data_IF_443839087578
#
_entry.id   IF_443839087578
#
_cell.length_a   1.000
_cell.length_b   1.000
_cell.length_c   1.000
_cell.angle_alpha   90.00
_cell.angle_beta   90.00
_cell.angle_gamma   90.00
#
_symmetry.space_group_name_H-M   'P 1'
#
loop_
_entity.id
_entity.type
_entity.pdbx_description
1 polymer ?
#
# COMPACT_ATOMS: atom_id res chain seq x y z
N UNK A 1 -0.36 -25.41 12.64
CA UNK A 1 0.32 -23.92 11.75
C UNK A 1 0.08 -24.25 11.04
N UNK A 2 -0.51 -25.05 9.79
CA UNK A 2 -0.45 -24.58 8.29
C UNK A 2 -1.86 -24.11 8.17
N UNK A 3 -2.56 -24.99 9.10
CA UNK A 3 -4.29 -24.96 8.86
C UNK A 3 -4.69 -23.20 9.64
N UNK A 4 -4.16 -22.89 10.45
CA UNK A 4 -4.48 -21.38 10.81
C UNK A 4 -4.62 -20.21 10.62
N UNK A 5 -3.25 -20.47 9.33
CA UNK A 5 -3.49 -19.62 8.36
C UNK A 5 -3.65 -19.76 6.67
N UNK A 6 -4.24 -20.62 6.45
CA UNK A 6 -5.11 -21.31 5.60
C UNK A 6 -5.39 -20.55 4.78
N UNK A 7 -6.95 -19.72 5.34
CA UNK A 7 -7.77 -18.45 5.40
C UNK A 7 -6.72 -16.69 4.59
N UNK A 8 -5.55 -16.45 5.45
CA UNK A 8 -4.87 -15.73 5.01
C UNK A 8 -4.10 -15.88 3.81
N UNK A 9 -4.12 -17.15 3.35
CA UNK A 9 -2.84 -18.11 2.19
C UNK A 9 -4.09 -17.87 1.19
N UNK A 10 -5.25 -18.35 1.12
CA UNK A 10 -6.26 -18.20 0.20
C UNK A 10 -6.49 -17.16 -0.46
N UNK A 11 -6.77 -16.04 0.67
CA UNK A 11 -6.76 -14.57 0.44
C UNK A 11 -5.80 -13.84 -0.18
N UNK A 12 -4.60 -13.95 0.30
CA UNK A 12 -3.25 -13.43 -0.38
C UNK A 12 -3.76 -14.08 -2.00
N UNK A 13 -3.30 -15.22 -2.03
CA UNK A 13 -3.87 -15.74 -3.20
C UNK A 13 -4.44 -15.20 -4.42
N UNK A 14 -5.85 -15.16 -3.98
CA UNK A 14 -6.90 -13.99 -4.57
C UNK A 14 -6.81 -12.97 -4.54
N UNK A 15 -6.09 -12.06 -3.79
CA UNK A 15 -5.93 -10.90 -3.76
C UNK A 15 -4.71 -10.26 -5.20
N UNK A 16 -3.51 -11.50 -5.03
CA UNK A 16 -2.82 -10.71 -5.67
C UNK A 16 -2.30 -11.74 -7.05
N UNK A 17 -2.92 -13.28 -7.18
CA UNK A 17 -3.04 -13.80 -8.79
C UNK A 17 -4.10 -13.87 -9.12
N UNK A 18 -4.99 -13.24 -8.19
CA UNK A 18 -6.61 -12.91 -8.92
C UNK A 18 -7.43 -14.02 -9.72
N UNK A 19 -7.02 -15.31 -9.56
CA UNK A 19 -7.54 -16.34 -10.25
C UNK A 19 -8.90 -16.12 -10.51
N UNK A 20 -9.45 -15.30 -9.84
CA UNK A 20 -11.45 -15.12 -9.94
C UNK A 20 -11.61 -14.27 -11.04
N UNK A 21 -10.50 -13.51 -11.32
CA UNK A 21 -10.54 -12.74 -12.73
C UNK A 21 -10.44 -13.37 -13.97
N UNK A 22 -9.29 -14.62 -13.99
CA UNK A 22 -8.71 -14.88 -15.28
C UNK A 22 -9.42 -16.39 -15.67
N UNK A 23 -9.13 -17.47 -14.55
CA UNK A 23 -9.53 -18.94 -14.65
C UNK A 23 -10.74 -19.39 -15.14
N UNK A 24 -11.32 -19.65 -15.86
CA UNK A 24 -12.56 -20.00 -16.60
C UNK A 24 -13.54 -20.62 -15.41
N UNK A 25 -12.43 -21.70 -14.29
CA UNK A 25 -13.22 -22.42 -13.58
C UNK A 25 -14.03 -21.75 -12.12
N UNK A 26 -13.19 -20.45 -11.60
CA UNK A 26 -13.81 -19.53 -11.08
C UNK A 26 -13.74 -18.55 -11.16
N UNK A 27 -14.06 -18.16 -12.50
CA UNK A 27 -14.41 -16.66 -13.27
C UNK A 27 -15.49 -16.23 -12.17
N UNK A 28 -15.45 -15.04 -12.16
CA UNK A 28 -16.14 -13.99 -10.91
C UNK A 28 -16.95 -14.65 -9.81
N UNK A 29 -15.72 -15.44 -9.04
CA UNK A 29 -16.54 -16.20 -8.19
C UNK A 29 -16.16 -14.46 -6.84
N UNK A 30 -16.99 -14.62 -5.73
CA UNK A 30 -16.88 -13.74 -4.84
C UNK A 30 -16.24 -14.19 -3.79
N UNK A 31 -14.99 -13.45 -3.89
CA UNK A 31 -13.67 -14.36 -3.02
C UNK A 31 -14.30 -13.93 -1.48
N UNK A 32 -14.57 -12.83 -1.18
CA UNK A 32 -14.94 -12.47 0.34
C UNK A 32 -16.33 -12.63 0.70
N UNK A 33 -17.24 -13.59 -0.21
CA UNK A 33 -18.23 -14.44 0.12
C UNK A 33 -18.18 -15.89 0.96
N UNK A 34 -16.88 -15.85 -0.05
CA UNK A 34 -16.19 -17.92 0.73
C UNK A 34 -15.16 -17.88 1.79
N UNK A 35 -14.13 -16.56 1.31
CA UNK A 35 -13.23 -16.62 2.48
C UNK A 35 -13.34 -15.90 3.75
N UNK A 36 -14.59 -14.93 3.58
CA UNK A 36 -14.38 -14.72 5.46
C UNK A 36 -15.35 -15.21 5.81
N UNK A 37 -16.24 -16.24 6.03
CA UNK A 37 -17.15 -16.74 6.67
C UNK A 37 -16.34 -18.40 6.74
N UNK A 38 -15.58 -18.71 5.76
CA UNK A 38 -14.44 -19.45 6.43
C UNK A 38 -13.34 -19.17 7.04
N UNK A 39 -13.47 -18.16 7.17
CA UNK A 39 -11.94 -17.62 7.97
C UNK A 39 -12.21 -17.31 9.11
N UNK A 40 -13.83 -16.86 9.85
CA UNK A 40 -14.68 -17.13 11.23
C UNK A 40 -14.87 -17.98 11.20
N UNK A 41 -14.81 -19.02 11.00
CA UNK A 41 -15.05 -20.44 11.13
C UNK A 41 -14.13 -21.15 11.56
N UNK A 42 -12.67 -20.97 10.72
CA UNK A 42 -11.28 -21.26 11.54
C UNK A 42 -10.83 -20.28 12.88
N UNK A 43 -11.26 -19.46 13.01
CA UNK A 43 -10.86 -18.31 14.15
C UNK A 43 -12.04 -19.04 15.21
N UNK A 44 -13.42 -19.55 15.63
CA UNK A 44 -13.66 -20.35 15.55
C UNK A 44 -13.10 -21.00 16.39
N UNK A 45 -13.33 -22.31 15.37
CA UNK A 45 -12.39 -23.55 15.91
C UNK A 45 -11.21 -23.53 16.86
N UNK A 46 -10.93 -22.22 16.83
CA UNK A 46 -9.13 -21.97 17.46
C UNK A 46 -9.47 -21.14 18.32
N UNK A 47 -10.87 -20.92 19.13
CA UNK A 47 -10.80 -20.26 20.27
C UNK A 47 -10.87 -18.94 20.05
N UNK A 48 -10.95 -18.38 18.91
CA UNK A 48 -9.83 -16.92 18.79
C UNK A 48 -10.88 -15.98 18.24
N UNK A 49 -11.71 -16.03 18.27
CA UNK A 49 -12.82 -15.48 17.65
C UNK A 49 -13.20 -14.15 18.39
N UNK A 50 -13.54 -14.29 19.62
CA UNK A 50 -12.87 -13.30 20.79
C UNK A 50 -12.54 -12.57 20.44
N UNK A 51 -10.65 -12.37 19.93
CA UNK A 51 -10.19 -11.77 19.24
C UNK A 51 -10.61 -10.43 18.08
N UNK A 52 -11.48 -11.48 17.20
CA UNK A 52 -12.15 -10.45 16.21
C UNK A 52 -12.82 -9.41 16.68
N UNK A 53 -13.88 -9.47 18.07
CA UNK A 53 -14.32 -8.63 18.70
C UNK A 53 -13.69 -7.33 19.48
N UNK A 54 -12.39 -7.68 19.82
CA UNK A 54 -11.71 -6.75 20.74
C UNK A 54 -10.63 -5.79 19.86
N UNK A 55 -11.33 -4.61 20.37
CA UNK A 55 -11.11 -3.43 19.03
C UNK A 55 -9.89 -3.28 20.24
N UNK A 56 -8.71 -2.62 19.47
CA UNK A 56 -7.60 -2.24 20.01
C UNK A 56 -7.35 -0.39 19.53
N UNK A 57 -6.62 0.23 19.72
CA UNK A 57 -6.48 1.75 19.16
C UNK A 57 -6.60 1.89 17.65
N UNK A 58 -5.66 1.52 17.03
CA UNK A 58 -6.02 1.58 15.78
C UNK A 58 -7.26 1.30 14.96
N UNK A 59 -8.19 0.14 15.60
CA UNK A 59 -9.35 -0.14 15.40
C UNK A 59 -10.35 1.14 15.20
N UNK A 60 -10.65 1.67 16.31
CA UNK A 60 -11.20 2.51 16.97
C UNK A 60 -11.20 3.86 15.73
N UNK A 61 -10.04 4.04 15.51
CA UNK A 61 -9.42 5.50 14.42
C UNK A 61 -10.02 4.98 13.26
N UNK A 62 -9.79 3.52 12.44
CA UNK A 62 -10.76 2.90 11.26
C UNK A 62 -12.15 3.18 11.54
N UNK A 63 -12.66 2.81 13.00
CA UNK A 63 -14.39 2.96 13.20
C UNK A 63 -14.61 4.33 12.83
N UNK A 64 -13.70 5.43 13.46
CA UNK A 64 -14.21 6.57 13.37
C UNK A 64 -13.97 7.85 11.80
N UNK A 65 -12.92 6.65 10.87
CA UNK A 65 -13.12 6.74 9.60
C UNK A 65 -14.36 6.28 8.89
N UNK A 66 -14.83 4.99 9.09
CA UNK A 66 -15.80 4.62 8.35
C UNK A 66 -17.28 5.95 8.69
N UNK A 67 -17.66 6.13 10.23
CA UNK A 67 -18.58 6.74 10.87
C UNK A 67 -18.15 8.31 10.50
N UNK A 68 -16.98 8.80 9.73
CA UNK A 68 -16.84 10.08 9.49
C UNK A 68 -17.36 9.99 7.50
N UNK A 69 -17.22 8.91 7.15
CA UNK A 69 -17.57 8.86 5.72
C UNK A 69 -18.94 9.16 5.80
N UNK A 70 -19.75 8.58 6.77
CA UNK A 70 -21.39 8.43 6.73
C UNK A 70 -21.33 9.83 7.06
N UNK A 71 -21.29 10.73 7.79
CA UNK A 71 -20.75 11.86 8.50
C UNK A 71 -20.91 12.80 6.96
N UNK A 72 -20.39 12.68 6.33
CA UNK A 72 -19.56 13.35 5.22
C UNK A 72 -20.88 13.21 4.16
N UNK A 73 -21.70 12.29 4.45
CA UNK A 73 -22.72 12.46 3.13
C UNK A 73 -23.86 12.37 3.25
N UNK A 74 -23.98 12.70 5.13
CA UNK A 74 -25.05 13.34 5.55
C UNK A 74 -25.26 14.71 4.82
N UNK A 75 -23.77 15.66 5.14
CA UNK A 75 -23.55 16.82 4.91
C UNK A 75 -23.64 17.49 3.38
N UNK A 76 -23.34 16.35 2.29
CA UNK A 76 -22.53 16.43 0.70
C UNK A 76 -23.84 15.45 0.18
N UNK A 77 -24.11 15.74 -1.26
CA UNK A 77 -24.53 14.75 -2.21
C UNK A 77 -24.03 13.34 -2.03
N UNK A 78 -24.94 12.83 -1.53
CA UNK A 78 -23.81 11.12 -1.78
C UNK A 78 -24.06 10.71 -3.05
N UNK A 79 -22.76 9.94 -3.94
CA UNK A 79 -22.76 9.32 -5.46
C UNK A 79 -23.98 8.34 -5.06
N UNK A 80 -24.21 7.82 -6.03
CA UNK A 80 -25.49 7.05 -6.57
C UNK A 80 -24.39 5.14 -5.84
N UNK A 81 -23.42 5.37 -6.12
CA UNK A 81 -22.96 4.34 -5.26
C UNK A 81 -22.00 4.63 -4.17
N UNK A 82 -22.72 4.93 -3.21
CA UNK A 82 -22.07 5.51 -2.40
C UNK A 82 -22.47 4.08 -1.00
N UNK A 83 -23.18 3.36 -1.23
CA UNK A 83 -23.85 2.11 -0.37
C UNK A 83 -22.31 1.40 -1.03
N UNK A 84 -22.17 0.99 -2.28
CA UNK A 84 -21.49 0.12 -3.13
C UNK A 84 -20.11 0.99 -2.00
N UNK A 85 -19.65 1.95 -2.10
CA UNK A 85 -18.35 2.42 -1.42
C UNK A 85 -18.25 2.12 0.05
N UNK A 86 -19.59 2.32 0.89
CA UNK A 86 -19.24 1.72 2.27
C UNK A 86 -18.81 0.50 2.43
N UNK A 87 -19.93 -0.07 1.86
CA UNK A 87 -19.15 -2.04 2.02
C UNK A 87 -18.35 -2.49 1.45
N UNK A 88 -17.39 -1.84 0.31
CA UNK A 88 -16.15 -2.22 0.50
C UNK A 88 -15.62 -1.81 1.52
N UNK A 89 -15.42 -0.52 2.07
CA UNK A 89 -14.60 -0.14 3.27
C UNK A 89 -15.03 -0.97 4.56
N UNK A 90 -16.43 -1.42 4.60
CA UNK A 90 -16.37 -2.57 5.76
C UNK A 90 -15.94 -3.74 5.36
N UNK A 91 -16.12 -3.83 4.19
CA UNK A 91 -15.69 -5.33 4.07
C UNK A 91 -13.54 -5.17 5.02
N UNK A 92 -13.45 -4.13 4.65
CA UNK A 92 -12.06 -3.89 4.25
C UNK A 92 -11.43 -4.17 5.80
N UNK A 93 -12.34 -3.32 6.55
CA UNK A 93 -13.02 -3.22 8.06
C UNK A 93 -12.72 -4.73 8.43
N UNK A 94 -13.47 -5.58 8.09
CA UNK A 94 -13.48 -6.73 8.31
C UNK A 94 -12.63 -7.52 7.99
N UNK A 95 -11.87 -7.99 7.07
CA UNK A 95 -10.46 -8.10 6.42
C UNK A 95 -9.42 -7.87 7.39
N UNK A 96 -9.53 -6.67 7.79
CA UNK A 96 -8.76 -5.76 8.96
C UNK A 96 -8.93 -6.56 10.15
N UNK A 97 -9.72 -6.66 10.57
CA UNK A 97 -9.90 -7.45 12.02
C UNK A 97 -9.87 -8.96 11.68
N UNK A 98 -10.06 -9.63 10.71
CA UNK A 98 -9.50 -11.20 10.59
C UNK A 98 -8.38 -11.33 10.08
N UNK A 99 -7.79 -10.54 9.99
CA UNK A 99 -5.88 -10.53 10.14
C UNK A 99 -5.52 -10.17 11.32
N UNK A 100 -5.65 -9.59 12.17
CA UNK A 100 -5.21 -9.41 13.38
C UNK A 100 -5.91 -10.41 14.28
N UNK A 101 -6.98 -10.92 14.12
CA UNK A 101 -7.08 -11.89 15.29
C UNK A 101 -6.34 -13.26 14.84
N UNK A 102 -6.04 -13.27 13.42
CA UNK A 102 -5.19 -14.52 13.28
C UNK A 102 -3.87 -14.67 12.93
N UNK A 103 -3.03 -13.31 13.46
CA UNK A 103 -1.67 -13.47 13.44
C UNK A 103 -1.36 -13.00 15.12
N UNK A 104 -1.00 -14.23 15.67
CA UNK A 104 -0.85 -14.28 17.20
C UNK A 104 0.62 -14.51 17.54
N UNK A 105 1.56 -14.57 16.68
CA UNK A 105 2.98 -14.77 17.00
C UNK A 105 3.78 -14.07 16.01
N UNK A 106 4.80 -13.84 16.35
CA UNK A 106 5.83 -13.55 15.44
C UNK A 106 6.46 -14.90 13.99
N UNK A 107 6.18 -15.71 14.63
CA UNK A 107 6.26 -17.00 13.74
C UNK A 107 4.72 -16.56 12.43
N UNK A 108 4.03 -16.72 12.96
CA UNK A 108 2.64 -16.50 12.03
C UNK A 108 2.97 -15.52 11.35
N UNK A 109 3.37 -14.15 11.68
CA UNK A 109 3.65 -12.97 11.21
C UNK A 109 4.71 -13.40 10.00
N UNK A 110 5.76 -14.43 9.93
CA UNK A 110 7.07 -14.67 9.37
C UNK A 110 6.26 -15.23 8.43
N UNK A 111 5.57 -15.95 8.67
CA UNK A 111 5.03 -17.18 7.40
C UNK A 111 3.84 -16.37 6.50
N UNK A 112 3.22 -15.22 7.16
CA UNK A 112 2.38 -14.07 6.22
C UNK A 112 3.30 -13.80 5.22
N UNK A 113 4.13 -13.01 5.43
CA UNK A 113 5.58 -12.82 5.07
C UNK A 113 6.26 -13.72 3.86
N UNK A 114 6.33 -14.41 4.19
CA UNK A 114 6.70 -15.49 3.24
C UNK A 114 5.98 -15.58 2.11
N UNK A 115 4.49 -15.96 2.43
CA UNK A 115 3.46 -15.80 1.38
C UNK A 115 3.28 -15.01 0.33
N UNK A 116 3.64 -13.56 1.45
CA UNK A 116 3.63 -12.24 0.38
C UNK A 116 4.39 -12.78 -0.48
N UNK A 117 5.62 -12.64 -0.16
CA UNK A 117 6.87 -12.95 -0.80
C UNK A 117 7.07 -14.01 -2.27
N UNK A 118 5.87 -15.43 -1.72
CA UNK A 118 5.86 -16.36 -3.29
C UNK A 118 4.66 -16.21 -3.85
N UNK A 119 3.24 -15.39 -3.40
CA UNK A 119 2.46 -15.19 -4.61
C UNK A 119 3.11 -13.53 -5.20
N UNK A 120 3.57 -12.73 -4.68
CA UNK A 120 4.32 -11.32 -5.35
C UNK A 120 5.37 -12.13 -6.45
N UNK A 121 6.02 -13.05 -6.20
CA UNK A 121 7.36 -13.77 -6.80
C UNK A 121 6.55 -14.83 -8.14
N UNK A 122 5.53 -15.09 -7.92
CA UNK A 122 4.68 -15.89 -8.81
C UNK A 122 4.44 -14.36 -10.26
N UNK A 123 3.84 -13.64 -9.41
CA UNK A 123 3.59 -12.39 -10.60
C UNK A 123 4.72 -11.48 -11.08
N UNK A 124 5.69 -11.59 -10.82
CA UNK A 124 7.06 -10.93 -10.64
C UNK A 124 7.67 -11.83 -11.96
N UNK A 125 7.26 -13.21 -12.03
CA UNK A 125 8.39 -14.27 -13.12
C UNK A 125 6.47 -13.49 -14.13
N UNK A 126 5.90 -13.31 -13.96
CA UNK A 126 4.99 -13.06 -15.00
C UNK A 126 5.12 -12.22 -15.78
N UNK A 127 5.49 -11.08 -14.90
CA UNK A 127 6.03 -9.67 -15.15
C UNK A 127 7.17 -9.50 -16.24
N UNK A 128 7.99 -10.48 -16.15
CA UNK A 128 9.29 -10.92 -16.75
C UNK A 128 8.50 -11.35 -18.26
N UNK A 129 8.36 -12.46 -18.05
CA UNK A 129 7.80 -13.16 -19.15
C UNK A 129 6.65 -12.29 -19.91
N UNK A 130 5.58 -11.26 -19.63
CA UNK A 130 5.25 -10.67 -20.01
C UNK A 130 5.58 -9.31 -21.07
N UNK A 131 6.89 -9.10 -20.75
CA UNK A 131 7.70 -7.84 -20.98
C UNK A 131 8.40 -8.84 -22.09
N UNK A 132 8.80 -9.67 -21.99
CA UNK A 132 9.63 -10.34 -23.23
C UNK A 132 8.91 -11.48 -23.89
N UNK A 133 7.45 -11.46 -23.66
CA UNK A 133 6.51 -12.31 -24.43
C UNK A 133 6.13 -11.67 -26.28
N UNK A 134 6.25 -12.45 -26.99
CA UNK A 134 6.26 -12.45 -28.28
C UNK A 134 4.44 -11.28 -28.80
N UNK A 135 3.51 -12.25 -28.02
CA UNK A 135 2.62 -11.71 -28.42
C UNK A 135 2.01 -10.21 -27.73
N UNK A 136 2.83 -9.78 -26.20
CA UNK A 136 2.40 -8.83 -25.58
C UNK A 136 1.17 -9.50 -25.15
N UNK A 137 1.19 -10.52 -24.52
CA UNK A 137 -0.16 -10.87 -23.99
C UNK A 137 0.14 -11.80 -22.51
N UNK A 138 -0.10 -11.57 -21.40
CA UNK A 138 0.15 -12.50 -20.14
C UNK A 138 -0.75 -13.50 -19.69
N UNK A 139 -0.63 -14.12 -18.81
CA UNK A 139 -1.16 -15.11 -18.44
C UNK A 139 -2.50 -14.54 -18.47
N UNK A 140 -3.23 -13.90 -17.57
CA UNK A 140 -4.06 -13.66 -17.26
C UNK A 140 -4.92 -12.73 -18.55
N UNK A 141 -4.72 -12.25 -19.44
CA UNK A 141 -4.80 -11.81 -20.54
C UNK A 141 -4.75 -10.61 -20.86
N UNK A 142 -4.08 -10.32 -19.70
CA UNK A 142 -3.88 -8.75 -20.14
C UNK A 142 -2.67 -8.16 -21.10
N UNK A 143 -2.67 -7.14 -21.13
CA UNK A 143 -1.76 -6.44 -22.50
C UNK A 143 -0.91 -5.77 -21.70
N UNK A 144 0.97 -5.61 -22.42
CA UNK A 144 2.23 -4.67 -21.77
C UNK A 144 1.84 -3.36 -22.69
N UNK A 145 1.06 -3.29 -23.25
CA UNK A 145 0.94 -1.84 -24.42
C UNK A 145 -0.44 -1.40 -23.91
N UNK A 146 0.14 -0.31 -22.80
CA UNK A 146 -0.73 0.93 -22.52
C UNK A 146 -0.69 1.85 -23.96
N UNK A 147 -1.65 2.12 -24.85
CA UNK A 147 -1.51 3.69 -26.12
C UNK A 147 -2.44 4.26 -24.75
N UNK A 148 -2.07 5.41 -24.51
CA UNK A 148 -2.72 6.50 -24.74
C UNK A 148 -3.43 6.99 -26.07
N UNK A 149 -4.40 6.94 -25.82
CA UNK A 149 -5.52 7.04 -27.07
C UNK A 149 -5.29 8.88 -27.61
N UNK A 150 -4.77 9.41 -26.90
CA UNK A 150 -4.60 11.13 -27.22
C UNK A 150 -3.01 11.08 -27.99
N UNK A 151 -1.90 9.89 -27.81
CA UNK A 151 -0.69 10.30 -28.35
C UNK A 151 -0.71 9.92 -29.72
N UNK A 152 -0.74 11.00 -30.46
CA UNK A 152 -0.41 11.05 -31.85
C UNK A 152 1.51 10.76 -32.51
N UNK A 153 2.11 9.92 -31.39
CA UNK A 153 3.12 9.48 -31.81
C UNK A 153 3.32 7.62 -31.65
N UNK A 154 3.46 6.81 -32.54
CA UNK A 154 3.35 5.40 -31.97
C UNK A 154 4.94 5.33 -31.58
N UNK A 155 4.66 5.34 -30.26
CA UNK A 155 5.55 4.84 -29.19
C UNK A 155 4.89 3.60 -28.58
N UNK A 156 5.05 2.70 -28.77
CA UNK A 156 4.51 1.23 -28.05
C UNK A 156 5.06 1.21 -26.29
N UNK A 157 5.15 1.99 -25.70
CA UNK A 157 5.75 1.96 -24.06
C UNK A 157 5.65 0.53 -23.71
N UNK A 158 6.51 -0.42 -23.66
CA UNK A 158 6.36 -1.66 -22.90
C UNK A 158 6.49 -1.61 -21.53
N UNK A 159 4.85 -1.54 -21.46
CA UNK A 159 4.89 -1.48 -19.98
C UNK A 159 3.91 -2.53 -19.49
N UNK A 160 4.47 -3.31 -18.05
CA UNK A 160 3.88 -4.33 -17.21
C UNK A 160 2.89 -3.93 -16.76
N UNK A 161 1.42 -4.62 -16.99
CA UNK A 161 0.40 -4.93 -15.89
C UNK A 161 -0.23 -5.65 -15.32
N UNK A 162 -1.19 -6.00 -14.13
CA UNK A 162 -1.79 -6.88 -13.69
C UNK A 162 -3.10 -6.66 -14.05
N UNK A 163 -3.93 -7.58 -13.18
CA UNK A 163 -5.23 -7.25 -12.97
C UNK A 163 -5.91 -7.12 -11.94
N UNK A 164 -7.08 -6.52 -11.51
CA UNK A 164 -8.08 -6.56 -10.68
C UNK A 164 -7.40 -5.26 -10.01
N UNK A 165 -7.30 -5.06 -8.93
CA UNK A 165 -6.78 -3.56 -8.12
C UNK A 165 -5.01 -3.24 -8.68
N UNK A 166 -4.78 -4.24 -9.10
CA UNK A 166 -3.42 -3.56 -9.93
C UNK A 166 -3.21 -3.57 -11.58
N UNK A 167 -4.76 -3.30 -11.98
CA UNK A 167 -4.75 -2.89 -13.57
C UNK A 167 -4.04 -1.66 -13.24
N UNK A 168 -2.75 -1.60 -13.82
CA UNK A 168 -2.01 -0.27 -14.15
C UNK A 168 -0.60 -0.35 -13.80
N UNK A 169 0.09 0.12 -14.58
CA UNK A 169 1.56 -0.08 -13.88
C UNK A 169 2.07 0.34 -12.81
N UNK A 170 1.43 1.84 -12.60
CA UNK A 170 1.94 2.23 -11.02
C UNK A 170 1.73 1.00 -9.91
N UNK A 171 -0.30 0.99 -9.88
CA UNK A 171 -0.59 0.05 -8.96
C UNK A 171 -0.05 -1.37 -8.90
N UNK A 172 0.29 -1.81 -9.74
CA UNK A 172 1.25 -2.68 -9.99
C UNK A 172 2.64 -2.86 -9.57
N UNK A 173 3.28 -1.98 -10.13
CA UNK A 173 4.65 -1.68 -8.80
C UNK A 173 4.61 -1.69 -7.48
N UNK A 174 3.28 -1.29 -7.22
CA UNK A 174 3.12 -1.35 -5.52
C UNK A 174 3.17 -3.01 -4.54
N UNK A 175 2.52 -3.98 -5.58
CA UNK A 175 2.76 -5.14 -5.05
C UNK A 175 4.46 -5.74 -4.94
N UNK A 176 5.33 -5.53 -6.00
CA UNK A 176 6.71 -5.73 -5.58
C UNK A 176 7.40 -4.69 -4.68
N UNK A 177 6.98 -3.38 -5.00
CA UNK A 177 7.82 -2.26 -3.40
C UNK A 177 7.60 -2.75 -2.14
N UNK A 178 5.92 -2.86 -1.89
CA UNK A 178 5.66 -3.64 -0.11
C UNK A 178 6.26 -5.39 -0.35
N UNK A 179 6.50 -5.93 -1.01
CA UNK A 179 7.02 -7.27 -1.15
C UNK A 179 8.49 -6.98 -0.54
N UNK A 180 9.41 -6.12 -1.36
CA UNK A 180 10.64 -6.13 -1.52
C UNK A 180 11.35 -5.89 0.13
N UNK A 181 11.00 -5.30 0.75
CA UNK A 181 11.16 -5.25 2.44
C UNK A 181 11.61 -6.62 3.39
N UNK A 182 10.35 -7.50 2.52
CA UNK A 182 10.24 -8.80 3.35
C UNK A 182 11.56 -9.92 2.98
N UNK A 183 11.73 -9.12 1.36
CA UNK A 183 13.04 -9.98 0.89
C UNK A 183 14.51 -9.42 1.29
N UNK A 184 14.39 -8.27 1.87
CA UNK A 184 15.73 -7.61 2.44
C UNK A 184 16.00 -8.05 3.54
N UNK A 185 15.26 -8.28 4.61
CA UNK A 185 15.08 -8.73 5.66
C UNK A 185 16.84 -10.06 5.99
N UNK A 186 16.08 -10.86 4.69
CA UNK A 186 17.16 -12.15 4.64
C UNK A 186 18.58 -11.80 4.21
N UNK A 187 19.05 -10.28 3.97
CA UNK A 187 19.94 -10.07 3.74
C UNK A 187 21.11 -9.90 5.17
N UNK A 188 20.62 -9.76 6.00
CA UNK A 188 21.05 -9.83 7.47
C UNK A 188 21.86 -11.40 7.65
N UNK A 189 22.67 -11.06 8.88
CA UNK A 189 23.13 -12.28 9.59
C UNK A 189 22.44 -12.75 10.22
N UNK A 190 21.42 -12.68 10.69
CA UNK A 190 20.53 -13.23 11.45
C UNK A 190 19.62 -14.10 10.83
N UNK A 191 20.33 -14.65 9.55
CA UNK A 191 19.07 -15.73 8.67
C UNK A 191 20.86 -16.78 8.15
N UNK A 192 20.62 -17.94 8.06
CA UNK A 192 21.27 -18.85 7.39
C UNK A 192 21.82 -18.04 6.08
N UNK A 193 23.63 -19.11 5.57
CA UNK A 193 23.78 -18.41 4.60
C UNK A 193 23.37 -18.54 3.08
N UNK A 194 22.65 -19.78 3.06
CA UNK A 194 21.60 -19.98 2.12
C UNK A 194 20.42 -19.49 2.05
N UNK A 195 19.18 -18.86 2.93
CA UNK A 195 18.37 -17.86 2.48
C UNK A 195 18.79 -16.09 2.06
N UNK A 196 20.01 -15.85 2.47
CA UNK A 196 20.86 -14.99 1.95
C UNK A 196 21.53 -15.02 0.58
N UNK A 197 21.82 -15.80 -0.26
CA UNK A 197 21.91 -16.17 -1.09
C UNK A 197 21.12 -15.86 -1.93
N UNK A 198 19.29 -17.26 -1.80
CA UNK A 198 18.50 -17.09 -2.41
C UNK A 198 17.81 -15.19 -2.38
N UNK A 199 17.64 -14.63 -1.34
CA UNK A 199 16.96 -13.14 -0.99
C UNK A 199 18.04 -12.30 -2.45
N UNK A 200 19.17 -12.72 -2.47
CA UNK A 200 20.37 -11.76 -3.35
C UNK A 200 20.18 -12.31 -4.26
N UNK A 201 20.63 -13.04 -4.70
CA UNK A 201 20.63 -14.11 -6.17
C UNK A 201 19.28 -13.93 -6.54
N UNK A 202 18.33 -14.21 -6.48
CA UNK A 202 17.32 -14.67 -7.16
C UNK A 202 16.54 -13.97 -7.02
N UNK A 203 15.67 -13.56 -5.19
CA UNK A 203 14.79 -12.75 -5.31
C UNK A 203 14.69 -11.16 -5.61
N UNK A 204 15.73 -10.55 -4.82
CA UNK A 204 15.88 -9.13 -4.90
C UNK A 204 15.89 -8.52 -6.49
N UNK A 205 17.04 -9.33 -7.51
CA UNK A 205 17.05 -9.26 -9.38
C UNK A 205 15.29 -9.18 -9.50
N UNK A 206 14.50 -10.23 -9.40
CA UNK A 206 13.10 -10.51 -9.56
C UNK A 206 12.30 -9.69 -9.40
N UNK A 207 12.57 -9.31 -8.14
CA UNK A 207 11.42 -7.84 -7.97
C UNK A 207 12.11 -6.52 -8.11
N UNK A 208 13.61 -6.61 -8.23
CA UNK A 208 14.14 -5.27 -8.88
C UNK A 208 13.53 -5.15 -10.81
N UNK A 209 13.92 -6.02 -11.29
CA UNK A 209 13.12 -6.19 -12.41
C UNK A 209 11.84 -6.37 -12.83
N UNK A 210 11.26 -6.95 -12.35
CA UNK A 210 9.74 -6.75 -12.10
C UNK A 210 9.37 -4.69 -11.99
N UNK A 211 9.72 -4.12 -10.91
CA UNK A 211 9.59 -3.23 -10.71
C UNK A 211 10.04 -2.38 -11.82
N UNK A 212 11.23 -2.14 -12.19
CA UNK A 212 11.41 -1.96 -13.16
C UNK A 212 10.48 -1.77 -15.31
N UNK A 213 9.82 -3.23 -15.06
CA UNK A 213 9.31 -3.93 -16.57
C UNK A 213 8.02 -2.92 -16.27
N UNK A 214 7.68 -2.26 -14.82
CA UNK A 214 6.37 -1.70 -15.02
C UNK A 214 6.60 -0.27 -15.84
N UNK A 215 7.53 0.32 -15.69
CA UNK A 215 7.99 1.87 -16.25
C UNK A 215 7.26 3.32 -15.35
N UNK A 216 7.24 2.55 -13.86
CA UNK A 216 6.77 3.40 -13.28
C UNK A 216 7.49 4.51 -12.63
N UNK A 217 7.99 5.29 -12.59
CA UNK A 217 8.67 6.16 -12.02
C UNK A 217 8.52 6.59 -10.02
N UNK A 218 7.22 6.68 -9.96
CA UNK A 218 6.90 6.35 -8.62
C UNK A 218 7.15 5.54 -7.69
N UNK A 219 7.01 4.43 -8.98
CA UNK A 219 7.75 2.86 -7.96
C UNK A 219 9.09 3.01 -8.20
N UNK A 220 10.25 3.58 -8.85
CA UNK A 220 11.09 3.44 -9.01
C UNK A 220 11.47 4.43 -7.75
N UNK A 221 10.79 5.73 -7.78
CA UNK A 221 10.85 6.30 -6.04
C UNK A 221 11.10 5.57 -5.22
N UNK A 222 9.74 4.77 -4.89
CA UNK A 222 9.58 3.94 -3.53
C UNK A 222 11.10 3.13 -3.55
N UNK A 223 10.94 2.44 -4.51
CA UNK A 223 11.97 1.17 -4.44
C UNK A 223 13.78 1.94 -3.87
N UNK A 224 13.71 3.19 -4.15
CA UNK A 224 15.07 3.97 -3.73
C UNK A 224 14.41 4.40 -2.08
N UNK A 225 13.19 5.06 -1.78
CA UNK A 225 13.07 5.06 -0.56
C UNK A 225 13.21 4.08 0.40
N UNK A 226 12.71 3.06 -0.44
CA UNK A 226 12.71 1.48 0.88
C UNK A 226 14.14 0.77 0.76
N UNK A 227 15.00 1.37 -0.11
CA UNK A 227 16.27 0.75 -0.11
C UNK A 227 17.07 1.74 1.15
N UNK A 228 16.99 3.11 0.73
CA UNK A 228 17.24 4.33 1.93
C UNK A 228 16.77 3.85 3.21
N UNK A 229 15.19 4.06 3.31
CA UNK A 229 14.81 3.36 5.00
C UNK A 229 15.74 2.10 5.70
N UNK A 230 15.71 0.99 4.69
CA UNK A 230 16.38 -0.45 4.99
C UNK A 230 17.94 -0.08 5.21
N UNK A 231 19.09 0.91 4.33
CA UNK A 231 20.51 1.07 4.37
C UNK A 231 20.40 2.20 5.68
N UNK A 232 19.62 2.92 6.41
CA UNK A 232 19.69 3.49 7.35
C UNK A 232 19.32 2.51 8.37
N UNK A 233 18.24 2.05 8.45
CA UNK A 233 18.24 0.40 9.40
C UNK A 233 19.30 -0.36 9.72
N UNK A 234 20.09 -0.93 9.14
CA UNK A 234 21.34 -1.23 8.89
C UNK A 234 22.63 -0.53 9.38
N UNK A 235 22.77 0.77 8.53
CA UNK A 235 24.13 1.00 8.81
C UNK A 235 24.35 2.39 9.56
N UNK A 236 23.80 2.74 10.64
CA UNK A 236 23.40 4.35 11.08
C UNK A 236 24.13 5.30 10.21
N UNK A 237 23.24 5.02 9.20
CA UNK A 237 23.83 6.24 7.89
C UNK A 237 23.15 7.70 8.55
N UNK A 238 24.49 8.67 8.39
CA UNK A 238 24.15 9.97 8.58
C UNK A 238 23.36 10.72 7.88
N UNK A 239 22.77 11.65 8.25
CA UNK A 239 21.85 13.23 7.75
C UNK A 239 22.86 13.45 6.32
N UNK A 240 24.03 13.47 5.93
CA UNK A 240 25.07 13.80 5.45
C UNK A 240 24.76 12.97 3.97
N UNK A 241 24.74 11.46 4.29
CA UNK A 241 24.90 10.33 3.30
C UNK A 241 23.21 9.93 3.13
N UNK A 242 22.33 10.46 3.98
CA UNK A 242 20.79 10.44 3.13
C UNK A 242 20.86 11.42 1.97
N UNK A 243 21.26 12.69 2.44
CA UNK A 243 21.17 13.77 1.40
C UNK A 243 21.75 13.16 0.43
N UNK A 244 22.97 12.82 0.14
CA UNK A 244 23.70 12.52 -0.95
C UNK A 244 22.96 11.12 -1.70
N UNK A 245 22.26 10.39 -0.92
CA UNK A 245 21.35 9.33 -1.90
C UNK A 245 20.47 9.79 -2.32
N UNK A 246 19.56 11.02 -1.73
CA UNK A 246 18.48 11.93 -2.09
C UNK A 246 18.64 12.51 -3.69
N UNK A 247 20.26 13.03 -3.87
CA UNK A 247 20.67 13.51 -4.32
C UNK A 247 20.97 12.58 -6.23
N UNK A 248 21.28 11.67 -5.31
CA UNK A 248 21.81 10.37 -6.01
C UNK A 248 20.58 9.40 -7.07
N UNK A 249 19.26 9.85 -6.36
CA UNK A 249 18.19 9.12 -6.70
C UNK A 249 17.16 10.01 -7.45
N UNK A 250 18.00 11.16 -7.37
CA UNK A 250 16.98 12.68 -8.46
C UNK A 250 17.88 12.62 -9.25
N UNK A 251 19.25 12.53 -9.32
CA UNK A 251 20.13 12.13 -10.62
C UNK A 251 19.68 11.15 -11.32
N UNK A 252 19.49 10.10 -11.02
CA UNK A 252 19.11 8.66 -11.51
C UNK A 252 17.97 9.06 -12.06
N UNK A 253 16.99 9.56 -11.66
CA UNK A 253 15.34 10.08 -12.48
C UNK A 253 15.79 10.82 -13.77
N UNK A 254 16.75 11.88 -13.60
CA UNK A 254 17.34 13.04 -14.58
C UNK A 254 17.87 11.97 -15.89
N UNK A 255 19.06 11.57 -15.36
CA UNK A 255 19.45 10.91 -16.39
C UNK A 255 19.65 9.55 -16.06
N UNK A 256 18.82 9.00 -15.95
CA UNK A 256 18.37 7.46 -16.36
C UNK A 256 18.07 7.02 -17.70
N UNK A 257 17.36 6.03 -17.75
CA UNK A 257 16.95 5.67 -19.04
C UNK A 257 15.58 6.02 -19.37
N UNK A 258 15.63 6.02 -20.93
CA UNK A 258 15.49 7.32 -21.58
C UNK A 258 13.29 6.91 -21.20
N UNK A 259 12.78 6.47 -21.09
CA UNK A 259 11.74 6.11 -20.92
C UNK A 259 11.25 6.92 -19.40
N UNK A 260 12.45 6.67 -18.42
CA UNK A 260 12.50 8.26 -17.61
C UNK A 260 12.62 9.43 -17.56
N UNK A 261 13.11 10.12 -18.51
CA UNK A 261 13.57 11.18 -19.15
C UNK A 261 12.92 11.59 -20.09
N UNK A 262 12.14 10.74 -20.58
CA UNK A 262 11.16 11.60 -21.77
C UNK A 262 10.45 12.35 -21.04
N UNK A 263 10.51 13.79 -21.87
CA UNK A 263 10.02 15.10 -20.91
C UNK A 263 8.72 15.58 -21.76
N UNK A 264 8.32 15.40 -22.86
CA UNK A 264 7.94 15.45 -23.61
C UNK A 264 6.12 14.66 -23.22
N UNK A 265 6.02 13.83 -22.87
CA UNK A 265 4.83 13.18 -22.19
C UNK A 265 4.64 13.11 -20.85
N UNK A 266 5.59 13.21 -19.98
CA UNK A 266 5.51 13.48 -18.39
C UNK A 266 5.54 14.91 -17.85
N UNK A 267 5.68 16.03 -18.75
CA UNK A 267 5.62 17.04 -18.16
C UNK A 267 4.12 17.33 -18.41
N UNK A 268 3.28 16.82 -19.29
CA UNK A 268 1.50 16.82 -19.34
C UNK A 268 1.39 15.95 -18.39
N UNK A 269 1.24 14.51 -17.83
CA UNK A 269 1.15 13.89 -16.73
C UNK A 269 1.39 14.54 -15.92
N UNK A 270 2.59 15.36 -15.45
CA UNK A 270 2.57 15.85 -14.25
C UNK A 270 2.31 16.93 -13.89
N UNK A 271 1.98 18.36 -14.97
CA UNK A 271 1.18 18.93 -15.26
C UNK A 271 -0.44 18.85 -14.58
N UNK A 272 -0.80 17.95 -15.43
CA UNK A 272 -2.57 16.93 -14.93
C UNK A 272 -2.39 16.55 -13.53
N UNK A 273 -1.27 16.24 -12.75
CA UNK A 273 -1.46 15.64 -11.49
C UNK A 273 -1.47 16.79 -10.92
N UNK A 274 -0.80 18.28 -10.62
CA UNK A 274 -0.59 19.42 -10.32
C UNK A 274 -2.03 19.84 -10.09
N UNK A 275 -2.52 19.78 -11.31
CA UNK A 275 -4.09 20.46 -11.42
C UNK A 275 -5.01 19.70 -10.32
N UNK A 276 -5.07 18.46 -10.69
CA UNK A 276 -5.68 17.52 -9.52
C UNK A 276 -5.71 17.59 -8.02
N UNK A 277 -4.17 18.09 -8.03
CA UNK A 277 -4.07 18.40 -6.40
C UNK A 277 -4.91 20.16 -5.80
N UNK A 278 -4.20 20.77 -6.86
CA UNK A 278 -5.34 22.19 -6.71
C UNK A 278 -6.02 22.00 -6.46
N UNK A 279 -6.92 21.66 -7.42
CA UNK A 279 -8.49 21.14 -7.44
C UNK A 279 -8.86 20.44 -5.86
N UNK A 280 -8.24 19.21 -5.54
CA UNK A 280 -8.05 18.68 -4.35
C UNK A 280 -8.09 19.70 -2.72
N UNK A 281 -6.93 20.70 -2.98
CA UNK A 281 -6.92 21.85 -1.59
C UNK A 281 -7.88 22.56 -1.73
N UNK A 282 -8.82 22.91 -3.29
CA UNK A 282 -9.72 23.82 -2.98
C UNK A 282 -11.09 22.92 -2.87
N UNK A 283 -11.12 21.91 -2.75
CA UNK A 283 -12.36 21.03 -1.91
C UNK A 283 -11.98 21.28 -0.95
N UNK A 284 -10.54 21.11 0.07
CA UNK A 284 -10.71 21.27 1.97
C UNK A 284 -10.88 22.55 2.18
N UNK A 285 -10.63 23.63 1.15
CA UNK A 285 -10.77 25.22 1.51
C UNK A 285 -12.22 25.71 1.66
N UNK A 286 -12.91 24.79 0.79
CA UNK A 286 -14.17 25.28 0.38
C UNK A 286 -15.28 23.99 1.53
N UNK A 287 -14.59 23.06 1.83
CA UNK A 287 -15.90 22.39 2.95
C UNK A 287 -14.23 21.44 3.68
N UNK A 288 -14.02 22.37 4.78
CA UNK A 288 -12.80 21.47 5.48
C UNK A 288 -13.21 20.40 6.80
N UNK A 289 -14.25 20.74 6.82
CA UNK A 289 -15.01 19.09 7.56
C UNK A 289 -14.94 18.47 7.50
N UNK A 290 -15.92 18.04 5.92
CA UNK A 290 -16.56 16.83 5.95
C UNK A 290 -16.11 16.57 4.39
N UNK A 291 -15.41 17.34 3.55
CA UNK A 291 -15.20 17.56 2.16
C UNK A 291 -16.05 17.36 1.45
N UNK A 292 -16.20 17.13 0.10
CA UNK A 292 -17.34 17.23 -0.97
C UNK A 292 -18.28 15.68 -0.76
N UNK A 293 -17.84 14.37 0.07
CA UNK A 293 -18.66 13.54 0.19
C UNK A 293 -17.39 12.50 -0.60
N UNK A 294 -17.82 11.62 0.34
CA UNK A 294 -16.12 9.89 -0.11
C UNK A 294 -16.63 10.01 -1.45
N UNK A 295 -16.16 9.55 -2.81
CA UNK A 295 -16.68 8.92 -4.09
C UNK A 295 -16.86 10.17 -4.78
N UNK A 296 -16.68 11.57 -4.48
CA UNK A 296 -17.13 12.28 -5.21
C UNK A 296 -15.93 13.04 -6.55
N UNK A 297 -14.67 12.92 -6.14
CA UNK A 297 -13.16 13.52 -6.09
C UNK A 297 -13.63 13.51 -8.07
N UNK A 298 -13.69 12.09 -8.66
CA UNK A 298 -13.66 12.05 -10.29
C UNK A 298 -15.03 13.02 -10.72
N UNK A 299 -16.52 13.20 -10.02
CA UNK A 299 -17.45 13.84 -10.49
C UNK A 299 -16.86 15.28 -10.28
N UNK A 300 -16.67 15.88 -9.81
CA UNK A 300 -15.79 17.47 -9.25
C UNK A 300 -14.49 17.64 -10.46
N UNK A 301 -14.04 17.06 -10.15
CA UNK A 301 -13.25 17.12 -11.79
C UNK A 301 -13.40 17.18 -12.80
N UNK A 302 -14.24 16.46 -13.10
CA UNK A 302 -14.45 16.03 -14.52
C UNK A 302 -14.32 14.84 -15.21
N UNK A 303 -13.94 13.76 -13.64
CA UNK A 303 -13.72 11.91 -14.19
C UNK A 303 -12.49 11.90 -13.85
N UNK A 304 -11.70 12.63 -13.28
CA UNK A 304 -9.95 12.37 -12.96
C UNK A 304 -10.17 12.51 -11.52
N UNK A 305 -8.88 11.93 -11.55
CA UNK A 305 -8.77 11.10 -9.93
C UNK A 305 -7.27 11.82 -9.35
N UNK A 306 -7.31 12.09 -8.34
CA UNK A 306 -5.92 12.63 -7.60
C UNK A 306 -4.58 12.25 -7.88
N UNK A 307 -4.63 10.69 -8.12
CA UNK A 307 -3.20 10.31 -8.29
C UNK A 307 -2.32 10.49 -6.64
N UNK A 308 -2.87 10.75 -5.94
CA UNK A 308 -2.62 10.55 -4.52
C UNK A 308 -3.80 10.75 -3.25
N UNK A 309 -3.50 9.41 -2.78
CA UNK A 309 -4.13 9.08 -1.50
C UNK A 309 -4.62 10.29 -0.45
N UNK A 310 -3.63 10.51 -0.13
CA UNK A 310 -3.83 11.88 1.08
C UNK A 310 -4.36 12.85 0.49
N UNK A 311 -4.64 13.70 -1.02
CA UNK A 311 -5.03 14.52 -1.58
C UNK A 311 -6.53 14.39 -1.96
N UNK A 312 -6.99 13.25 -2.24
CA UNK A 312 -8.23 12.25 -2.42
C UNK A 312 -8.78 12.40 -0.58
N UNK A 313 -8.72 11.53 -0.32
CA UNK A 313 -9.38 11.42 1.22
C UNK A 313 -9.26 13.03 1.95
N UNK A 314 -7.95 13.69 2.14
CA UNK A 314 -8.73 14.92 2.66
C UNK A 314 -10.04 16.00 2.03
N UNK A 315 -9.73 15.96 0.25
CA UNK A 315 -11.01 16.26 -0.32
C UNK A 315 -11.98 15.99 -0.35
N UNK A 316 -12.34 14.86 -0.23
CA UNK A 316 -13.62 14.32 -0.29
C UNK A 316 -13.91 13.75 1.80
N UNK A 317 -13.59 13.71 2.44
CA UNK A 317 -13.58 13.31 3.83
C UNK A 317 -12.93 14.56 4.85
N UNK A 318 -12.68 16.07 4.33
CA UNK A 318 -11.85 16.83 5.41
C UNK A 318 -10.93 16.71 5.85
N UNK A 319 -10.57 17.77 6.77
CA UNK A 319 -9.28 17.44 7.43
C UNK A 319 -9.54 16.21 8.61
N UNK A 320 -10.61 16.11 9.04
CA UNK A 320 -10.59 14.85 10.01
C UNK A 320 -10.90 13.43 8.98
N UNK A 321 -11.35 13.53 8.20
CA UNK A 321 -10.79 12.30 7.30
C UNK A 321 -9.49 11.86 7.31
N UNK A 322 -8.85 12.74 6.97
CA UNK A 322 -7.00 12.70 6.99
C UNK A 322 -6.57 12.65 8.06
N UNK A 323 -7.13 13.13 9.26
CA UNK A 323 -6.96 12.70 10.28
C UNK A 323 -7.14 11.57 11.20
N UNK A 324 -8.14 10.77 10.74
CA UNK A 324 -8.51 9.23 11.13
C UNK A 324 -7.67 8.24 10.18
N UNK A 325 -7.49 8.47 9.22
CA UNK A 325 -6.63 7.70 8.29
C UNK A 325 -5.24 7.71 8.40
N UNK A 326 -4.80 9.18 8.61
CA UNK A 326 -3.38 9.31 9.35
C UNK A 326 -3.05 8.33 11.11
N UNK A 327 -4.17 8.79 11.71
CA UNK A 327 -4.55 7.82 13.26
C UNK A 327 -4.37 6.21 12.82
N UNK A 328 -5.17 5.44 12.02
CA UNK A 328 -4.77 4.41 11.72
C UNK A 328 -3.48 4.04 11.38
N UNK A 329 -2.87 4.24 10.88
CA UNK A 329 -1.30 4.64 10.59
C UNK A 329 -0.58 4.85 11.33
N UNK A 330 -0.22 5.74 12.37
CA UNK A 330 0.37 5.76 13.37
C UNK A 330 0.11 5.06 14.37
N UNK A 331 -0.61 4.96 14.90
CA UNK A 331 -0.55 3.39 16.07
C UNK A 331 -0.23 2.34 16.09
N UNK A 332 -0.77 1.66 14.13
CA UNK A 332 -0.39 0.51 13.85
C UNK A 332 1.44 0.85 13.67
N UNK A 333 2.23 2.15 13.25
CA UNK A 333 3.58 1.69 13.04
C UNK A 333 4.10 2.00 14.86
N UNK A 334 3.47 2.83 15.26
CA UNK A 334 3.69 2.74 16.81
C UNK A 334 3.79 1.98 17.75
N UNK A 335 2.95 0.65 17.49
CA UNK A 335 3.06 -0.81 17.98
C UNK A 335 4.08 -1.17 17.37
N UNK A 336 4.51 -1.60 16.39
CA UNK A 336 6.00 -1.98 15.60
C UNK A 336 6.95 -1.65 16.30
N UNK A 337 6.85 -0.15 16.80
CA UNK A 337 8.00 0.49 17.27
C UNK A 337 8.45 0.03 18.98
N UNK A 338 6.95 0.18 19.63
CA UNK A 338 7.06 -0.66 20.71
C UNK A 338 7.74 -1.86 21.02
N UNK A 339 6.98 -3.11 19.65
CA UNK A 339 7.26 -4.08 20.28
C UNK A 339 8.76 -4.77 19.94
N UNK A 340 9.41 -3.81 18.66
CA UNK A 340 10.74 -3.45 18.50
C UNK A 340 11.56 -3.49 19.38
N UNK A 341 11.70 -2.67 20.44
CA UNK A 341 12.02 -1.64 21.46
C UNK A 341 12.23 -3.44 22.94
N UNK A 342 10.76 -3.84 22.83
CA UNK A 342 10.76 -5.12 23.73
C UNK A 342 11.49 -6.21 23.33
N UNK A 343 11.50 -6.54 21.90
CA UNK A 343 12.11 -7.79 21.54
C UNK A 343 13.55 -8.08 21.19
N UNK A 344 14.17 -9.01 21.50
CA UNK A 344 15.51 -9.53 22.03
C UNK A 344 16.58 -10.51 20.68
N UNK A 345 14.60 -10.91 20.30
CA UNK A 345 15.03 -11.55 19.05
C UNK A 345 15.71 -11.00 17.54
N UNK A 346 16.59 -11.46 17.19
CA UNK A 346 17.57 -10.53 16.04
C UNK A 346 16.19 -10.86 14.53
N UNK A 347 15.84 -12.20 14.69
CA UNK A 347 15.02 -12.05 13.69
C UNK A 347 13.46 -11.90 13.59
N UNK A 348 12.86 -11.72 14.26
CA UNK A 348 11.74 -10.51 15.10
C UNK A 348 11.82 -9.38 15.04
N UNK A 349 13.14 -8.82 15.10
CA UNK A 349 13.66 -7.24 14.74
C UNK A 349 13.52 -6.87 13.45
N UNK A 350 13.89 -7.66 12.67
CA UNK A 350 14.37 -7.53 11.43
C UNK A 350 12.68 -7.66 10.26
N UNK A 351 12.06 -8.71 11.21
CA UNK A 351 10.48 -8.90 10.67
C UNK A 351 9.67 -7.73 10.87
N UNK A 352 10.12 -6.41 11.92
CA UNK A 352 8.92 -5.71 12.53
C UNK A 352 9.85 -4.69 11.65
N UNK A 353 10.94 -4.39 11.31
CA UNK A 353 11.54 -3.34 10.36
C UNK A 353 11.19 -3.28 8.81
N UNK A 354 11.40 -4.71 8.46
CA UNK A 354 10.49 -4.79 7.38
C UNK A 354 9.03 -4.65 7.00
N UNK A 355 8.12 -4.89 8.07
CA UNK A 355 7.18 -4.32 8.13
C UNK A 355 7.16 -2.94 8.31
N UNK A 356 7.44 -2.40 9.09
CA UNK A 356 7.76 -0.80 9.05
C UNK A 356 8.04 -0.34 7.38
N UNK A 357 8.83 -1.08 6.35
CA UNK A 357 9.76 -0.12 6.06
C UNK A 357 8.62 -0.21 4.37
N UNK A 358 8.02 -1.34 4.82
CA UNK A 358 6.73 -2.00 3.72
C UNK A 358 5.76 -0.83 3.90
N UNK A 359 4.97 -0.34 5.07
CA UNK A 359 4.05 0.53 5.58
C UNK A 359 4.68 2.11 4.50
N UNK A 360 6.11 2.51 5.26
CA UNK A 360 6.61 3.73 4.70
C UNK A 360 6.43 3.63 3.00
N UNK A 361 6.74 2.40 2.45
CA UNK A 361 6.83 2.31 1.00
C UNK A 361 5.65 2.52 0.13
N UNK A 362 4.54 1.95 0.96
CA UNK A 362 2.99 1.99 0.63
C UNK A 362 2.66 3.77 0.64
N UNK A 363 2.96 4.32 2.05
CA UNK A 363 2.92 5.76 1.98
C UNK A 363 3.91 6.52 1.04
N UNK A 364 4.70 6.12 0.52
CA UNK A 364 5.74 6.47 -0.63
C UNK A 364 5.05 6.73 -1.80
N UNK A 365 4.47 5.24 -1.69
CA UNK A 365 3.77 4.57 -3.31
C UNK A 365 2.41 5.82 -3.70
N UNK A 366 1.63 6.03 -2.32
CA UNK A 366 0.52 6.69 -2.50
C UNK A 366 0.35 8.31 -2.39
N UNK A 367 1.69 9.08 -2.76
CA UNK A 367 1.94 10.14 -2.83
C UNK A 367 1.84 10.26 -4.34
N UNK A 368 2.07 9.21 -5.17
CA UNK A 368 1.88 9.06 -6.74
C UNK A 368 0.70 7.87 -7.75
N UNK A 369 0.15 7.63 -6.74
CA UNK A 369 -1.26 6.93 -7.11
C UNK A 369 -2.22 7.05 -5.65
N UNK A 370 -3.53 7.11 -6.63
CA UNK A 370 -4.40 6.43 -5.20
C UNK A 370 -4.66 5.01 -5.10
N UNK A 371 -4.08 4.86 -3.66
CA UNK A 371 -3.85 3.63 -3.28
C UNK A 371 -4.44 2.93 -1.80
N UNK A 372 -6.18 3.33 -1.50
CA UNK A 372 -7.15 3.42 -0.99
C UNK A 372 -7.47 1.96 -1.03
N UNK A 373 -6.90 0.83 -0.54
CA UNK A 373 -7.52 -0.58 -1.20
C UNK A 373 -7.38 -1.12 -0.30
N UNK A 374 -7.78 -2.57 -0.12
CA UNK A 374 -7.49 -3.95 0.78
C UNK A 374 -5.94 -4.37 0.70
N UNK A 375 -5.31 -3.77 0.35
CA UNK A 375 -3.57 -3.82 0.43
C UNK A 375 -3.11 -3.49 1.55
N UNK A 376 -3.52 -1.94 1.59
CA UNK A 376 -3.08 -1.03 2.56
C UNK A 376 -3.66 -1.56 3.74
N UNK A 377 -5.04 -1.71 3.92
CA UNK A 377 -5.49 -2.10 5.22
C UNK A 377 -5.30 -3.59 5.65
N UNK A 378 -5.16 -4.37 4.99
CA UNK A 378 -4.32 -6.31 5.33
C UNK A 378 -2.51 -5.18 5.85
N UNK A 379 -1.66 -4.36 5.32
CA UNK A 379 -0.60 -4.10 5.52
C UNK A 379 -1.00 -3.50 7.23
N UNK A 380 -1.62 -2.07 7.05
CA UNK A 380 -2.01 -1.77 8.50
C UNK A 380 -2.44 -3.14 9.50
N UNK A 381 -3.49 -3.86 9.32
CA UNK A 381 -3.50 -5.09 10.16
C UNK A 381 -2.32 -6.00 10.58
N UNK A 382 -1.62 -6.16 9.58
CA UNK A 382 -0.09 -6.90 9.96
C UNK A 382 0.38 -5.96 11.50
N UNK A 383 0.51 -5.18 10.93
CA UNK A 383 1.05 -4.09 12.06
C UNK A 383 0.41 -3.82 13.21
N UNK A 384 -0.81 -3.87 13.47
CA UNK A 384 -2.00 -3.96 14.48
C UNK A 384 -1.72 -5.42 15.57
N UNK A 385 -1.88 -6.49 14.56
CA UNK A 385 -1.46 -7.91 15.00
C UNK A 385 -0.47 -8.07 15.77
N UNK A 386 0.62 -7.09 15.89
CA UNK A 386 1.31 -7.09 16.55
C UNK A 386 1.26 -7.11 18.29
N UNK A 387 0.27 -6.64 18.07
CA UNK A 387 0.13 -5.91 19.95
C UNK A 387 -0.75 -7.62 20.24
N UNK A 388 -0.44 -8.76 19.75
CA UNK A 388 -0.90 -9.87 20.31
C UNK A 388 -0.31 -10.53 21.09
N UNK A 389 1.35 -10.44 21.17
CA UNK A 389 2.92 -10.44 21.32
C UNK A 389 3.34 -9.38 21.89
N UNK A 390 3.05 -8.39 22.42
CA UNK A 390 3.73 -7.34 22.66
C UNK A 390 3.19 -6.84 24.23
N UNK A 391 4.09 -6.92 25.11
CA UNK A 391 4.01 -6.78 26.68
C UNK A 391 2.88 -4.93 26.74
N UNK A 392 3.56 -4.41 25.94
CA UNK A 392 3.13 -3.19 25.69
C UNK A 392 1.86 -2.68 24.40
N UNK A 393 0.81 -1.96 24.60
CA UNK A 393 0.22 -1.68 23.69
C UNK A 393 -0.14 -0.55 23.57
N UNK A 394 -0.14 0.49 22.49
CA UNK A 394 -0.48 1.83 22.41
C UNK A 394 -1.84 2.35 22.84
N UNK A 395 -1.72 2.99 23.73
CA UNK A 395 -2.99 3.82 24.77
C UNK A 395 -3.08 5.14 23.86
N UNK A 396 -4.21 5.85 23.55
CA UNK A 396 -4.38 7.15 23.22
C UNK A 396 -3.60 7.88 24.06
N UNK A 397 -3.09 8.97 23.67
CA UNK A 397 -2.80 10.23 24.43
C UNK A 397 -2.68 11.61 23.83
N UNK A 398 -2.43 12.83 24.49
CA UNK A 398 -3.07 13.99 24.33
C UNK A 398 -1.34 14.44 23.50
N UNK A 399 -0.59 13.83 23.49
CA UNK A 399 0.43 14.31 22.53
C UNK A 399 0.00 13.48 21.87
N UNK A 400 -0.33 12.07 21.09
CA UNK A 400 -0.71 11.06 20.23
C UNK A 400 -1.52 11.91 19.24
N UNK A 401 -2.43 12.52 20.21
CA UNK A 401 -3.91 13.36 18.97
C UNK A 401 -2.94 14.85 18.35
N UNK A 402 -1.90 15.43 19.34
CA UNK A 402 -1.20 16.39 18.70
C UNK A 402 -0.43 15.63 17.55
N UNK A 403 0.70 14.74 17.44
CA UNK A 403 0.85 14.10 16.73
C UNK A 403 0.41 14.26 15.49
N UNK A 404 -0.62 13.36 15.51
CA UNK A 404 -1.21 13.19 14.34
C UNK A 404 -1.91 14.05 13.60
N UNK A 405 -2.55 15.27 14.44
CA UNK A 405 -3.08 16.46 14.04
C UNK A 405 -2.23 17.24 13.27
N UNK A 406 -0.41 17.04 13.55
CA UNK A 406 0.22 18.15 13.26
C UNK A 406 0.90 17.20 11.80
N UNK A 407 0.89 16.03 11.75
CA UNK A 407 1.28 14.66 10.71
C UNK A 407 0.25 15.30 9.40
N UNK A 408 -1.13 15.75 10.12
CA UNK A 408 -1.94 15.98 8.79
C UNK A 408 -2.42 17.36 8.19
N UNK A 409 -1.71 18.28 8.99
CA UNK A 409 -1.78 19.41 8.69
C UNK A 409 -0.69 19.68 8.12
N UNK A 410 0.51 19.04 8.54
CA UNK A 410 1.64 19.19 7.94
C UNK A 410 1.85 18.51 6.50
N UNK A 411 0.82 17.46 6.14
CA UNK A 411 0.95 17.38 4.72
C UNK A 411 -0.38 18.06 4.47
N UNK A 412 -1.20 18.63 4.27
CA UNK A 412 -1.55 19.75 3.76
C UNK A 412 -0.91 21.13 3.73
N UNK A 413 -0.10 21.31 4.32
CA UNK A 413 0.44 22.85 4.18
C UNK A 413 1.44 22.24 3.48
N UNK A 414 2.15 20.97 3.22
CA UNK A 414 3.55 20.85 2.53
C UNK A 414 3.03 20.55 0.92
N UNK A 415 1.42 20.24 0.66
CA UNK A 415 1.06 19.81 -0.90
C UNK A 415 0.27 21.37 -1.12
N UNK A 416 0.17 22.50 -0.02
CA UNK A 416 -0.62 23.44 -0.73
C UNK A 416 0.37 24.44 -1.03
N UNK A 417 1.54 24.26 -0.34
CA UNK A 417 2.86 24.98 -0.29
C UNK A 417 3.49 24.40 -2.20
N UNK A 418 3.58 23.37 -2.10
CA UNK A 418 3.90 22.85 -3.52
C UNK A 418 3.14 23.08 -4.30
N UNK A 419 2.04 23.29 -4.80
CA UNK A 419 0.85 23.75 -5.32
C UNK A 419 1.21 25.37 -6.16
N UNK A 420 1.29 26.03 -5.13
CA UNK A 420 1.26 27.36 -5.29
C UNK A 420 2.42 27.64 -6.02
N UNK A 421 3.67 27.14 -6.17
CA UNK A 421 4.98 27.47 -6.21
C UNK A 421 5.17 26.75 -7.69
N UNK A 422 4.16 25.85 -8.17
CA UNK A 422 4.16 25.29 -9.45
C UNK A 422 3.27 25.80 -10.13
#
# INVERSE_FOLDING_TARGET
>A
MLFRLLPIWLYLIALFIAPQLWVQAVLNWSVDFFIYPFWMFVLLLRGRIGEFFRLRTPDLFFLAYLLWMIMSWLTNPAPSYAALIFVNYFKWFVLYRLVVASIDTPAALRHVGITIISVAGIVAIEAVQHLNSVSGIGWAGQSFSWVDPSAEAVGIDARTRWVGIFDGPGVFCVMFTVTLPFVLQYFSGAHPFWKRLIAFALLAPLFGYAIYSTGSRGGLLTALAIAGCWAVSRYRIGLDKLIWMAVGGAAFMVLGPAYLTSVTDSSKSAQHRVDMWFEGIEMVQQNPLFGIGKGNFAAYTGRLIAHNSGIEIMGELGMPGLFFWVGITYFGMRTLVLRYMESQDARERELLISLGISVIGYLVSSLFVTLEYETWYFLLAMTAAVSNWSSTVPTVTRKDLKIVGAIALGYFALIKAFVMVY
#
